data_IF_671022046921
#
_entry.id   IF_671022046921
#
_cell.length_a   1.000
_cell.length_b   1.000
_cell.length_c   1.000
_cell.angle_alpha   90.00
_cell.angle_beta   90.00
_cell.angle_gamma   90.00
#
_symmetry.space_group_name_H-M   'P 1'
#
loop_
_entity.id
_entity.type
_entity.pdbx_description
1 polymer ?
#
# COMPACT_ATOMS: atom_id res chain seq x y z
N UNK A 1 -30.13 -9.71 4.50
CA UNK A 1 -29.25 -8.72 5.65
C UNK A 1 -29.33 -7.38 4.50
N UNK A 2 -29.36 -6.20 4.67
CA UNK A 2 -28.64 -5.38 3.95
C UNK A 2 -27.97 -4.56 4.26
N UNK A 3 -26.89 -4.38 4.12
CA UNK A 3 -25.25 -3.66 4.72
C UNK A 3 -24.99 -2.66 3.94
N UNK A 4 -24.90 -1.40 4.63
CA UNK A 4 -24.11 -0.12 3.44
C UNK A 4 -22.42 -0.19 4.01
N UNK A 5 -21.80 -0.25 2.62
CA UNK A 5 -20.21 0.10 3.05
C UNK A 5 -20.50 1.09 2.33
N UNK A 6 -19.20 2.04 3.11
CA UNK A 6 -18.51 3.43 2.63
C UNK A 6 -17.43 3.54 3.76
N UNK A 7 -16.49 4.67 3.21
CA UNK A 7 -16.89 5.42 1.94
C UNK A 7 -15.65 4.89 0.79
N UNK A 8 -14.35 4.71 1.45
CA UNK A 8 -13.14 4.44 0.68
C UNK A 8 -13.14 3.24 0.13
N UNK A 9 -13.26 3.06 -1.12
CA UNK A 9 -12.91 2.02 -2.45
C UNK A 9 -12.02 3.03 -3.38
N UNK A 10 -10.44 1.62 -3.36
CA UNK A 10 -10.03 2.32 -4.54
C UNK A 10 -9.26 1.28 -5.05
N UNK A 11 -8.57 1.30 -6.35
CA UNK A 11 -7.23 0.58 -6.77
C UNK A 11 -6.62 -0.04 -5.92
N UNK A 12 -5.95 -1.03 -5.26
CA UNK A 12 -4.84 -1.86 -4.77
C UNK A 12 -4.14 -2.21 -5.45
N UNK A 13 -2.56 -1.73 -5.91
CA UNK A 13 -1.73 -2.24 -6.11
C UNK A 13 -0.77 -2.72 -5.40
N UNK A 14 -0.67 -4.67 -6.09
CA UNK A 14 0.07 -4.90 -4.43
C UNK A 14 1.00 -5.64 -5.66
N UNK A 15 2.27 -6.20 -4.51
CA UNK A 15 3.40 -6.56 -5.14
C UNK A 15 3.86 -7.58 -4.05
N UNK A 16 4.67 -8.37 -4.40
CA UNK A 16 5.51 -9.41 -3.32
C UNK A 16 6.90 -8.99 -3.97
N UNK A 17 6.96 -8.33 -2.48
CA UNK A 17 8.40 -7.37 -2.01
C UNK A 17 9.65 -8.62 -2.01
N UNK A 18 10.38 -9.13 -3.62
CA UNK A 18 11.14 -9.60 -3.20
C UNK A 18 13.09 -8.96 -2.79
N UNK A 19 13.89 -9.59 -2.50
CA UNK A 19 15.37 -9.18 -2.32
C UNK A 19 16.01 -8.43 -3.65
N UNK A 20 15.50 -9.37 -4.79
CA UNK A 20 16.23 -8.97 -5.98
C UNK A 20 15.87 -7.45 -6.18
N UNK A 21 14.41 -7.22 -6.06
CA UNK A 21 13.67 -5.88 -6.04
C UNK A 21 13.78 -4.99 -5.68
N UNK A 22 14.58 -5.10 -4.42
CA UNK A 22 14.95 -4.08 -3.19
C UNK A 22 16.16 -3.81 -3.44
N UNK A 23 17.00 -5.05 -3.94
CA UNK A 23 18.58 -4.28 -3.57
C UNK A 23 18.89 -3.23 -4.39
N UNK A 24 18.67 -2.96 -5.61
CA UNK A 24 19.17 -1.61 -6.71
C UNK A 24 18.54 -0.82 -5.51
N UNK A 25 17.72 -0.47 -4.72
CA UNK A 25 17.21 0.59 -4.08
C UNK A 25 17.29 0.90 -2.66
N UNK A 26 18.51 0.04 -2.01
CA UNK A 26 19.00 0.51 -1.14
C UNK A 26 20.46 1.26 -1.14
N UNK A 27 20.47 2.05 -0.22
CA UNK A 27 21.56 3.05 -0.42
C UNK A 27 23.11 1.72 -0.46
N UNK A 28 24.16 2.30 -0.44
CA UNK A 28 25.34 1.98 -0.48
C UNK A 28 25.83 1.62 0.30
N UNK A 29 25.54 2.52 1.60
CA UNK A 29 25.13 2.36 3.17
C UNK A 29 24.05 2.23 3.94
N UNK A 30 23.82 0.98 4.59
CA UNK A 30 22.36 0.83 5.36
C UNK A 30 22.79 1.20 6.82
N UNK A 31 23.11 1.89 6.99
CA UNK A 31 23.02 2.46 8.51
C UNK A 31 21.97 1.71 9.28
N UNK A 32 22.08 0.88 9.89
CA UNK A 32 20.52 0.30 10.82
C UNK A 32 20.16 1.86 12.02
N UNK A 33 21.08 2.28 12.72
CA UNK A 33 20.13 3.60 12.73
C UNK A 33 19.94 4.66 11.95
N UNK A 34 19.63 4.52 10.72
CA UNK A 34 19.11 5.24 9.89
C UNK A 34 17.19 4.58 8.92
N UNK A 35 17.10 3.21 9.78
CA UNK A 35 15.81 2.68 9.51
C UNK A 35 14.77 2.68 10.34
N UNK A 36 13.96 3.38 10.10
CA UNK A 36 12.75 3.75 10.46
C UNK A 36 11.44 4.04 9.93
N UNK A 37 10.41 4.01 10.42
CA UNK A 37 9.36 4.30 10.04
C UNK A 37 9.20 6.03 9.37
N UNK A 38 8.69 6.11 8.88
CA UNK A 38 8.73 8.04 8.28
C UNK A 38 6.89 8.00 8.12
N UNK A 39 7.27 9.67 8.62
CA UNK A 39 5.96 10.06 8.40
C UNK A 39 5.17 10.27 6.80
N UNK A 40 6.00 10.67 6.05
CA UNK A 40 5.46 10.37 4.59
C UNK A 40 6.56 9.96 4.01
N UNK A 41 6.32 9.72 2.40
CA UNK A 41 7.10 9.41 1.90
C UNK A 41 7.60 9.92 0.94
N UNK A 42 8.58 11.25 0.30
CA UNK A 42 9.16 12.14 0.24
C UNK A 42 10.29 11.67 -0.87
N UNK A 43 10.72 10.67 -0.81
CA UNK A 43 12.14 10.17 -1.82
C UNK A 43 11.96 8.68 -1.80
N UNK A 44 12.85 7.95 -2.49
CA UNK A 44 12.75 6.19 -2.29
C UNK A 44 13.21 5.53 -1.42
N UNK A 45 14.28 6.44 -0.81
CA UNK A 45 14.90 5.99 0.70
C UNK A 45 14.40 6.09 1.72
N UNK A 46 12.87 6.79 1.79
CA UNK A 46 12.00 6.77 2.83
C UNK A 46 10.94 5.41 3.07
N UNK A 47 10.72 5.31 1.22
CA UNK A 47 9.92 3.81 1.11
C UNK A 47 10.91 3.17 1.52
N UNK A 48 12.12 2.72 1.03
CA UNK A 48 12.73 1.88 1.54
C UNK A 48 13.02 1.45 3.14
N UNK A 49 13.49 2.67 3.72
CA UNK A 49 13.73 2.77 5.41
C UNK A 49 12.42 2.23 6.06
N UNK A 50 10.95 2.96 5.46
CA UNK A 50 10.10 1.99 6.20
C UNK A 50 9.52 0.48 5.92
N UNK A 51 9.74 0.22 4.70
CA UNK A 51 9.65 -1.24 4.58
C UNK A 51 10.74 -1.95 5.00
N UNK A 52 11.76 -1.74 5.13
CA UNK A 52 12.56 -2.75 6.41
C UNK A 52 12.21 -2.56 7.53
N UNK A 53 11.80 -1.25 8.12
CA UNK A 53 11.43 -1.39 9.68
C UNK A 53 9.98 -2.21 10.02
N UNK A 54 9.57 -1.85 9.04
CA UNK A 54 7.85 -2.82 9.12
C UNK A 54 8.48 -4.48 9.03
N UNK A 55 9.38 -4.69 7.89
CA UNK A 55 9.87 -6.35 8.05
C UNK A 55 10.50 -6.34 9.00
N UNK A 56 11.07 -5.76 9.81
CA UNK A 56 11.84 -6.13 10.87
C UNK A 56 11.08 -6.30 12.04
N UNK A 57 9.78 -5.76 12.07
CA UNK A 57 9.33 -5.26 13.55
C UNK A 57 7.77 -6.02 13.36
N UNK A 58 8.04 -7.11 11.91
CA UNK A 58 6.65 -7.52 11.68
C UNK A 58 5.33 -6.73 11.70
N UNK A 59 5.07 -5.43 11.57
CA UNK A 59 4.15 -4.76 11.44
C UNK A 59 3.80 -4.16 9.50
N UNK A 60 2.78 -3.53 9.95
CA UNK A 60 1.84 -3.03 9.02
C UNK A 60 2.18 -1.48 8.89
N UNK A 61 2.17 -0.59 8.02
CA UNK A 61 2.04 0.54 8.05
C UNK A 61 1.15 1.18 6.85
N UNK A 62 0.36 2.47 6.40
CA UNK A 62 -0.22 2.83 5.51
C UNK A 62 0.70 4.61 5.55
N UNK A 63 1.29 4.74 4.67
CA UNK A 63 2.38 6.54 4.82
C UNK A 63 2.12 6.99 3.40
N UNK A 64 1.58 8.06 3.26
CA UNK A 64 1.26 8.85 2.54
C UNK A 64 2.61 9.36 1.28
N UNK A 65 2.83 9.20 0.57
CA UNK A 65 3.64 9.49 -1.26
C UNK A 65 3.37 10.73 -1.39
N UNK A 66 4.35 11.84 -1.77
CA UNK A 66 4.16 12.99 -1.25
C UNK A 66 4.07 14.15 -3.10
N UNK A 67 4.47 13.02 -3.76
CA UNK A 67 4.51 14.02 -5.34
C UNK A 67 4.00 12.93 -5.59
N UNK A 68 3.18 12.80 -7.23
CA UNK A 68 2.91 11.81 -8.30
C UNK A 68 4.27 11.19 -9.20
N UNK A 69 5.53 12.14 -9.26
CA UNK A 69 6.80 12.08 -9.99
C UNK A 69 7.33 10.84 -9.23
N UNK A 70 7.07 10.79 -7.35
CA UNK A 70 7.50 9.26 -6.72
C UNK A 70 6.85 8.66 -6.80
N UNK A 71 5.36 8.55 -6.96
CA UNK A 71 4.37 7.46 -7.04
C UNK A 71 4.70 7.12 -8.47
N UNK A 72 4.72 7.56 -9.24
CA UNK A 72 4.80 7.15 -11.06
C UNK A 72 6.67 6.55 -11.03
N UNK A 73 7.55 6.76 -10.26
CA UNK A 73 8.67 6.06 -10.10
C UNK A 73 8.35 4.20 -9.25
N UNK A 74 8.49 4.53 -8.31
CA UNK A 74 7.54 3.06 -7.35
C UNK A 74 6.78 2.40 -8.10
N UNK A 75 5.81 2.92 -9.24
CA UNK A 75 5.00 2.47 -10.03
C UNK A 75 5.96 1.50 -11.16
N UNK A 76 7.12 2.53 -11.58
CA UNK A 76 7.65 1.59 -12.43
C UNK A 76 8.84 0.38 -12.00
N UNK A 77 9.18 0.69 -10.28
CA UNK A 77 9.91 -0.29 -9.51
C UNK A 77 9.69 -1.33 -8.96
N UNK A 78 8.27 -1.91 -9.28
CA UNK A 78 7.73 -3.21 -8.68
C UNK A 78 6.97 -3.85 -10.20
N UNK A 79 6.46 -5.07 -9.85
CA UNK A 79 5.50 -5.63 -10.93
C UNK A 79 3.72 -5.77 -9.75
N UNK A 80 3.27 -4.85 -9.95
CA UNK A 80 1.98 -5.08 -9.15
C UNK A 80 0.83 -5.76 -9.89
N UNK A 81 0.12 -6.31 -9.12
CA UNK A 81 -1.33 -6.91 -9.37
C UNK A 81 -2.54 -6.07 -8.75
N UNK A 82 -3.58 -5.86 -9.67
CA UNK A 82 -4.34 -4.52 -9.19
C UNK A 82 -5.72 -5.52 -8.93
N UNK A 83 -6.11 -5.01 -7.81
CA UNK A 83 -7.17 -5.69 -7.19
C UNK A 83 -8.12 -4.53 -6.41
N UNK A 84 -9.49 -4.68 -6.14
CA UNK A 84 -9.90 -3.95 -5.68
C UNK A 84 -9.66 -3.38 -3.81
N UNK A 85 -9.42 -2.31 -3.66
CA UNK A 85 -9.02 -1.97 -2.33
C UNK A 85 -9.87 -1.06 -1.72
N UNK A 86 -9.77 -0.83 -0.53
CA UNK A 86 -10.46 -0.03 0.12
C UNK A 86 -11.01 -0.41 1.34
N UNK A 87 -11.26 -0.05 2.87
CA UNK A 87 -12.45 -0.54 3.71
C UNK A 87 -13.54 -0.77 3.11
N UNK A 88 -14.19 0.06 2.14
CA UNK A 88 -15.58 -0.07 2.12
C UNK A 88 -15.69 -1.62 0.92
N UNK A 89 -15.00 -0.95 0.05
CA UNK A 89 -14.73 -2.01 -1.71
C UNK A 89 -14.62 -3.36 -0.96
N UNK A 90 -13.29 -3.58 -0.28
CA UNK A 90 -13.30 -4.90 0.26
C UNK A 90 -14.34 -5.33 1.35
N UNK A 91 -14.57 -4.79 2.15
CA UNK A 91 -16.20 -5.61 3.06
C UNK A 91 -16.83 -5.75 2.03
N UNK A 92 -17.61 -4.94 1.18
CA UNK A 92 -18.75 -5.11 0.34
C UNK A 92 -17.94 -6.91 -0.83
N UNK A 93 -17.01 -6.64 -1.05
CA UNK A 93 -16.55 -7.91 -1.72
C UNK A 93 -16.58 -9.09 -0.97
N UNK A 94 -16.36 -8.88 -0.10
CA UNK A 94 -16.24 -10.13 1.15
C UNK A 94 -17.70 -10.60 1.25
N UNK A 95 -18.88 -9.27 1.89
CA UNK A 95 -19.97 -9.85 2.05
C UNK A 95 -20.99 -10.12 1.27
N UNK A 96 -20.53 -9.90 -0.11
CA UNK A 96 -21.56 -10.57 -1.67
C UNK A 96 -20.78 -11.80 -1.64
N UNK A 97 -19.33 -12.25 -1.26
CA UNK A 97 -19.19 -13.41 -1.39
C UNK A 97 -19.81 -14.87 -0.26
N UNK A 98 -20.10 -13.94 0.87
CA UNK A 98 -21.17 -14.68 1.23
C UNK A 98 -22.49 -14.68 1.69
N UNK A 99 -23.20 -14.72 0.37
CA UNK A 99 -23.94 -14.56 0.00
C UNK A 99 -25.03 -13.25 0.32
N UNK A 100 -24.67 -12.00 1.29
CA UNK A 100 -25.12 -10.80 1.68
C UNK A 100 -25.29 -10.23 0.30
N UNK A 101 -26.17 -8.94 0.39
CA UNK A 101 -26.72 -7.74 -1.10
C UNK A 101 -26.31 -6.74 -0.23
N UNK A 102 -24.60 -6.52 -0.23
CA UNK A 102 -23.47 -5.12 0.51
C UNK A 102 -24.57 -4.06 -0.44
N UNK A 103 -24.79 -2.87 -0.21
CA UNK A 103 -25.19 -1.15 -0.97
C UNK A 103 -23.44 -0.78 -0.78
N UNK A 104 -22.68 -0.55 -1.98
CA UNK A 104 -21.72 0.03 -1.89
C UNK A 104 -21.77 1.78 -2.21
N UNK A 105 -21.62 2.69 -1.15
CA UNK A 105 -21.68 4.23 -1.56
C UNK A 105 -20.24 4.64 -1.36
N UNK A 106 -19.39 4.87 -2.79
CA UNK A 106 -18.89 5.61 -2.85
C UNK A 106 -18.79 7.12 -3.34
N UNK A 107 -18.07 8.25 -2.91
CA UNK A 107 -17.89 9.29 -3.80
C UNK A 107 -17.49 9.03 -5.29
N UNK A 108 -18.66 9.92 -6.36
CA UNK A 108 -18.09 9.50 -7.48
C UNK A 108 -17.10 11.29 -7.54
N UNK A 109 -16.04 10.48 -8.16
CA UNK A 109 -15.16 11.12 -8.39
C UNK A 109 -15.40 11.85 -9.96
#
# INVERSE_FOLDING_TARGET
>A
MNVICAYAVNLDAVCNAKSIQLQPLLPSEISSEKIGLKSSISKMEDLVSSLLYSMSEGSGAEILIESPALASRIEKAFAWQMRLGGNAGIMANVLADLGARPILNAPAM
#
